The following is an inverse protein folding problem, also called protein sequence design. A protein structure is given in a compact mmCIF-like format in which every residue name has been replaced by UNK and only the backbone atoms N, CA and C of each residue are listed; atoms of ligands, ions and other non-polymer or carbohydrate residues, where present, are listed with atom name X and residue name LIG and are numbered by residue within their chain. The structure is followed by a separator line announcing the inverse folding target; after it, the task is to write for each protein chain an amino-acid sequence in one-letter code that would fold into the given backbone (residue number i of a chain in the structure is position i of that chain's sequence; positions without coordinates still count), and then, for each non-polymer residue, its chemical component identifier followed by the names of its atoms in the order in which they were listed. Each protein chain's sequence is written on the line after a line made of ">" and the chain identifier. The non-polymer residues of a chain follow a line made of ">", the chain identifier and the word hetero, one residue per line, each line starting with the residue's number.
data_IF_271438677026
#
_entry.id   IF_271438677026
#
_cell.length_a   1.000
_cell.length_b   1.000
_cell.length_c   1.000
_cell.angle_alpha   90.00
_cell.angle_beta   90.00
_cell.angle_gamma   90.00
#
_symmetry.space_group_name_H-M   'P 1'
#
loop_
_entity.id
_entity.type
_entity.pdbx_description
1 polymer ?
#
# COMPACT_ATOMS: atom_id res chain seq x y z
N UNK A 1 21.24 -21.17 3.16
CA UNK A 1 21.26 -19.92 3.42
C UNK A 1 22.32 -19.55 4.21
N UNK A 2 22.99 -18.82 3.99
CA UNK A 2 24.02 -18.21 3.89
C UNK A 2 24.00 -17.36 5.11
N UNK A 3 24.41 -16.98 6.50
CA UNK A 3 24.29 -15.49 7.18
C UNK A 3 24.08 -14.67 6.57
N UNK A 4 24.67 -13.87 5.98
CA UNK A 4 24.67 -12.59 5.17
C UNK A 4 23.31 -12.56 4.42
N UNK A 5 22.28 -13.62 4.03
CA UNK A 5 21.48 -13.70 3.41
C UNK A 5 19.99 -13.35 4.34
N UNK A 6 20.80 -14.15 5.36
CA UNK A 6 19.41 -13.89 6.89
C UNK A 6 19.36 -12.31 6.95
N UNK A 7 20.60 -11.84 7.12
CA UNK A 7 20.79 -10.88 7.92
C UNK A 7 20.49 -9.77 6.95
N UNK A 8 20.16 -10.06 5.82
CA UNK A 8 19.62 -8.86 4.37
C UNK A 8 17.71 -8.96 4.74
N UNK A 9 17.47 -10.62 4.70
CA UNK A 9 16.23 -10.87 5.04
C UNK A 9 15.76 -9.41 6.13
N UNK A 10 16.21 -9.79 7.05
CA UNK A 10 15.93 -8.99 8.58
C UNK A 10 16.22 -7.15 8.55
N UNK A 11 16.99 -6.94 7.61
CA UNK A 11 17.24 -5.51 7.72
C UNK A 11 16.16 -5.03 7.21
N UNK A 12 15.45 -6.15 5.99
CA UNK A 12 14.40 -5.31 4.32
C UNK A 12 13.32 -5.64 5.44
N UNK A 13 12.90 -6.69 6.07
CA UNK A 13 11.52 -6.89 7.56
C UNK A 13 11.47 -5.65 8.40
N UNK A 14 12.80 -4.87 8.69
CA UNK A 14 13.04 -3.55 9.82
C UNK A 14 12.67 -2.62 8.69
N UNK A 15 13.08 -2.24 7.97
CA UNK A 15 13.11 -1.37 6.94
C UNK A 15 11.32 -0.87 6.95
N UNK A 16 11.14 -2.36 6.07
CA UNK A 16 9.53 -2.27 5.89
C UNK A 16 8.33 -2.09 7.19
N UNK A 17 9.06 -1.98 8.07
CA UNK A 17 8.15 -2.26 9.38
C UNK A 17 8.53 -0.56 9.75
N UNK A 18 9.54 0.40 9.76
CA UNK A 18 9.43 1.69 9.73
C UNK A 18 8.66 2.22 8.50
N UNK A 19 8.71 1.71 7.63
CA UNK A 19 7.32 2.29 6.38
C UNK A 19 6.44 2.29 7.24
N UNK A 20 6.13 1.14 7.73
CA UNK A 20 4.85 0.67 7.83
C UNK A 20 4.15 1.68 9.19
N UNK A 21 5.03 2.06 10.14
CA UNK A 21 4.98 2.61 11.04
C UNK A 21 4.76 4.27 10.75
N UNK A 22 5.62 4.48 10.01
CA UNK A 22 5.41 6.03 9.62
C UNK A 22 3.95 6.26 8.00
N UNK A 23 3.64 5.41 7.79
CA UNK A 23 2.30 4.85 7.07
C UNK A 23 0.81 5.35 7.78
N UNK A 24 1.13 4.72 9.06
CA UNK A 24 0.12 4.78 10.01
C UNK A 24 0.11 6.07 10.94
N UNK A 25 0.78 6.46 11.48
CA UNK A 25 1.06 8.17 11.49
C UNK A 25 1.08 9.12 10.69
N UNK A 26 0.81 8.77 9.41
CA UNK A 26 0.26 9.80 8.48
C UNK A 26 -1.02 9.34 8.05
N UNK A 27 -1.63 8.30 8.55
CA UNK A 27 -3.21 7.88 8.32
C UNK A 27 -3.06 7.90 6.89
N UNK A 28 -2.11 7.60 6.52
CA UNK A 28 -2.18 7.24 4.93
C UNK A 28 -3.80 6.01 4.42
N UNK A 29 -3.91 4.94 5.23
CA UNK A 29 -4.84 4.01 4.95
C UNK A 29 -4.10 2.89 4.50
N UNK A 30 -3.01 2.82 4.13
CA UNK A 30 -2.06 1.72 3.56
C UNK A 30 -2.36 0.27 4.37
N UNK A 31 -2.48 -0.80 4.34
CA UNK A 31 -2.32 -2.16 5.01
C UNK A 31 -0.94 -2.12 4.14
N UNK A 32 0.02 -3.25 5.31
CA UNK A 32 1.17 -3.75 5.08
C UNK A 32 1.19 -4.44 3.78
N UNK A 33 0.36 -4.92 3.12
CA UNK A 33 0.32 -5.85 1.94
C UNK A 33 0.50 -4.83 0.93
N UNK A 34 0.06 -3.98 0.45
CA UNK A 34 -0.37 -2.51 -0.64
C UNK A 34 0.96 -1.74 -0.13
N UNK A 35 1.46 -1.80 1.37
CA UNK A 35 2.72 -1.10 1.47
C UNK A 35 3.75 -1.45 0.75
N UNK A 36 4.40 -2.67 0.95
CA UNK A 36 5.41 -3.43 0.25
C UNK A 36 4.76 -3.92 -1.07
N UNK A 37 3.69 -3.73 -1.66
CA UNK A 37 3.05 -3.83 -3.63
C UNK A 37 3.91 -2.20 -3.87
N UNK A 38 3.52 -1.05 -2.74
CA UNK A 38 4.35 0.45 -3.25
C UNK A 38 5.53 0.56 -3.84
N UNK A 39 6.02 -0.09 -2.24
CA UNK A 39 7.58 -0.13 -2.67
C UNK A 39 8.38 -0.85 -3.71
N UNK A 40 7.94 -1.96 -3.66
CA UNK A 40 8.19 -2.60 -5.10
C UNK A 40 7.84 -1.85 -6.76
N UNK A 41 6.72 -1.38 -6.64
CA UNK A 41 6.51 -0.37 -7.77
C UNK A 41 7.56 0.89 -7.77
N UNK A 42 7.81 1.30 -6.73
CA UNK A 42 8.77 2.33 -6.62
C UNK A 42 10.10 1.93 -6.79
N UNK A 43 10.56 1.25 -6.26
CA UNK A 43 12.11 0.36 -6.63
C UNK A 43 12.11 -0.44 -8.22
N UNK A 44 10.73 -0.38 -9.00
CA UNK A 44 11.10 -0.59 -10.57
C UNK A 44 10.84 0.25 -10.91
N UNK A 45 11.02 1.47 -10.53
CA UNK A 45 11.35 2.87 -11.43
C UNK A 45 9.78 3.64 -11.42
N UNK A 46 8.26 3.06 -10.73
CA UNK A 46 7.25 3.95 -11.11
C UNK A 46 7.45 5.17 -10.30
N UNK A 47 7.03 6.46 -10.84
CA UNK A 47 6.55 8.05 -9.67
C UNK A 47 5.74 7.33 -9.06
N UNK A 48 5.98 7.85 -7.70
CA UNK A 48 5.50 7.60 -6.48
C UNK A 48 4.38 8.60 -5.89
N UNK A 49 3.98 9.76 -6.91
CA UNK A 49 2.89 11.07 -6.92
C UNK A 49 2.04 10.40 -8.08
N UNK A 50 2.49 10.14 -8.66
CA UNK A 50 1.37 9.33 -9.81
C UNK A 50 1.24 8.01 -9.10
N UNK A 51 1.63 7.03 -8.53
CA UNK A 51 1.10 5.74 -7.85
C UNK A 51 0.04 6.39 -7.11
N UNK A 52 0.62 7.34 -5.97
CA UNK A 52 -0.95 8.27 -5.12
C UNK A 52 -1.57 8.16 -5.75
N UNK A 53 -1.60 9.25 -6.33
CA UNK A 53 -2.67 9.23 -7.63
C UNK A 53 -3.91 8.49 -7.89
N UNK A 54 -3.19 7.26 -8.48
CA UNK A 54 -3.89 6.00 -9.49
C UNK A 54 -4.52 5.41 -8.00
N UNK A 55 -3.81 5.17 -6.65
CA UNK A 55 -4.93 4.62 -5.51
C UNK A 55 -5.57 5.14 -4.61
N UNK A 56 -5.50 6.42 -5.21
CA UNK A 56 -6.61 7.19 -4.30
C UNK A 56 -7.82 7.50 -5.66
N UNK A 57 -7.26 7.34 -6.56
CA UNK A 57 -8.98 7.24 -7.84
C UNK A 57 -9.54 5.73 -7.55
N UNK A 58 -8.72 5.12 -7.61
CA UNK A 58 -9.26 3.41 -7.27
C UNK A 58 -9.61 3.56 -6.08
N UNK A 59 -9.51 3.85 -4.83
CA UNK A 59 -10.45 4.44 -3.71
C UNK A 59 -11.71 5.14 -3.36
N UNK A 60 -12.06 5.70 -4.17
CA UNK A 60 -12.84 7.02 -4.69
C UNK A 60 -13.98 6.14 -6.05
N UNK A 61 -13.50 5.34 -6.98
CA UNK A 61 -14.34 4.83 -7.37
C UNK A 61 -15.02 3.09 -6.45
N UNK A 62 -14.13 2.60 -6.01
CA UNK A 62 -14.65 1.68 -5.16
C UNK A 62 -15.44 1.86 -4.34
N UNK A 63 -15.68 3.28 -3.68
CA UNK A 63 -16.44 3.66 -2.92
C UNK A 63 -17.78 3.90 -3.03
N UNK A 64 -17.33 5.06 -4.37
CA UNK A 64 -18.68 4.80 -5.51
C UNK A 64 -19.36 4.04 -5.85
N UNK A 65 -18.73 2.67 -6.36
CA UNK A 65 -19.26 1.58 -6.53
C UNK A 65 -20.06 1.18 -5.31
N UNK A 66 -19.51 1.04 -4.12
CA UNK A 66 -20.18 0.30 -2.92
C UNK A 66 -21.82 1.16 -2.71
N UNK A 67 -21.67 2.61 -2.45
CA UNK A 67 -22.32 3.29 -2.66
C UNK A 67 -23.75 3.22 -3.34
N UNK A 68 -23.41 3.14 -4.27
CA UNK A 68 -24.59 2.25 -5.87
C UNK A 68 -25.14 1.49 -5.71
N UNK A 69 -24.07 0.05 -5.19
CA UNK A 69 -24.71 -0.65 -4.95
C UNK A 69 -26.23 -1.23 -3.84
N UNK A 70 -25.76 -0.28 -2.79
CA UNK A 70 -26.87 0.11 -1.62
C UNK A 70 -27.72 0.39 -1.74
N UNK A 71 -28.32 1.51 -2.93
CA UNK A 71 -29.40 2.33 -3.56
C UNK A 71 -30.11 1.39 -4.09
N UNK A 72 -29.46 0.47 -4.69
CA UNK A 72 -30.32 -0.66 -5.74
C UNK A 72 -31.04 -1.56 -4.77
N UNK A 73 -30.54 -2.14 -3.52
CA UNK A 73 -30.56 -3.82 -3.21
C UNK A 73 -31.71 -3.17 -1.89
N UNK A 74 -32.07 -2.03 -1.74
CA UNK A 74 -33.20 -1.57 -0.46
C UNK A 74 -34.38 -0.72 -1.55
N UNK A 75 -34.60 -1.27 -2.57
CA UNK A 75 -36.04 -0.73 -3.54
C UNK A 75 -36.97 -1.89 -3.84
#
# INVERSE_FOLDING_TARGET
>A
MSTREADRISAAEETLNTLFDISQLLNTGLDKETLVTCVGLIEAGVNPEALAAVIQELRRESAAARSARSTTNGR
#
